data_IF_356235734511
#
_entry.id   IF_356235734511
#
_cell.length_a   1.000
_cell.length_b   1.000
_cell.length_c   1.000
_cell.angle_alpha   90.00
_cell.angle_beta   90.00
_cell.angle_gamma   90.00
#
_symmetry.space_group_name_H-M   'P 1'
#
loop_
_entity.id
_entity.type
_entity.pdbx_description
1 polymer ?
#
# COMPACT_ATOMS: atom_id res chain seq x y z
N UNK A 1 -19.73 -71.56 8.82
CA UNK A 1 -19.60 -70.00 8.68
C UNK A 1 -19.54 -69.71 7.14
N UNK A 2 -20.13 -69.48 5.71
CA UNK A 2 -21.48 -68.73 5.86
C UNK A 2 -21.22 -68.27 4.50
N UNK A 3 -22.26 -68.33 3.19
CA UNK A 3 -22.67 -67.82 2.50
C UNK A 3 -21.38 -66.49 1.09
N UNK A 4 -22.04 -66.95 -0.07
CA UNK A 4 -22.83 -66.78 -0.54
C UNK A 4 -22.75 -66.59 -2.10
N UNK A 5 -22.59 -66.97 -3.47
CA UNK A 5 -23.62 -66.23 -4.45
C UNK A 5 -23.11 -65.04 -5.26
N UNK A 6 -22.70 -65.52 -6.49
CA UNK A 6 -23.51 -65.31 -7.25
C UNK A 6 -23.54 -63.84 -8.06
N UNK A 7 -23.00 -63.47 -9.15
CA UNK A 7 -24.37 -62.73 -10.30
C UNK A 7 -23.36 -62.55 -10.83
N UNK A 8 -23.06 -63.15 -12.41
CA UNK A 8 -23.89 -62.76 -13.61
C UNK A 8 -23.69 -61.22 -13.83
N UNK A 9 -23.70 -61.09 -15.22
CA UNK A 9 -23.73 -61.40 -16.70
C UNK A 9 -22.82 -60.54 -17.27
N UNK A 10 -22.37 -61.14 -18.57
CA UNK A 10 -22.06 -60.80 -20.21
C UNK A 10 -23.65 -60.21 -20.37
N UNK A 11 -23.51 -58.23 -20.88
CA UNK A 11 -24.56 -58.37 -22.54
C UNK A 11 -24.14 -57.32 -23.26
N UNK A 12 -23.25 -57.26 -24.37
CA UNK A 12 -23.42 -56.72 -25.42
C UNK A 12 -24.46 -56.39 -26.03
N UNK A 13 -24.60 -54.57 -26.10
CA UNK A 13 -25.37 -53.59 -26.99
C UNK A 13 -24.72 -53.14 -27.35
N UNK A 14 -25.18 -52.90 -29.18
CA UNK A 14 -24.21 -51.85 -29.97
C UNK A 14 -25.38 -50.08 -29.55
N UNK A 15 -24.58 -49.06 -30.35
CA UNK A 15 -25.20 -48.05 -30.90
C UNK A 15 -24.28 -47.24 -31.13
N UNK A 16 -24.20 -47.42 -32.49
CA UNK A 16 -24.94 -46.30 -34.01
C UNK A 16 -24.71 -45.24 -33.38
N UNK A 17 -24.04 -44.47 -34.94
CA UNK A 17 -23.95 -42.99 -35.59
C UNK A 17 -23.14 -42.40 -35.15
N UNK A 18 -22.90 -41.07 -35.63
CA UNK A 18 -22.23 -40.92 -36.54
C UNK A 18 -20.79 -39.33 -37.17
N UNK A 19 -19.58 -39.55 -37.59
CA UNK A 19 -18.83 -38.51 -37.82
C UNK A 19 -19.03 -37.17 -37.48
N UNK A 20 -18.44 -36.64 -36.60
CA UNK A 20 -18.13 -35.22 -35.53
C UNK A 20 -18.10 -34.51 -37.03
N UNK A 21 -19.49 -33.90 -37.26
CA UNK A 21 -19.24 -32.07 -38.16
C UNK A 21 -18.40 -31.06 -37.50
N UNK A 22 -17.18 -31.00 -37.42
CA UNK A 22 -16.64 -29.52 -37.27
C UNK A 22 -16.99 -28.69 -38.19
N UNK A 23 -18.03 -27.77 -37.49
CA UNK A 23 -18.09 -26.66 -37.19
C UNK A 23 -16.78 -25.91 -36.87
N UNK A 24 -16.14 -25.27 -37.91
CA UNK A 24 -15.58 -24.15 -37.99
C UNK A 24 -16.34 -22.78 -37.31
N UNK A 25 -16.68 -22.31 -36.58
CA UNK A 25 -17.28 -21.14 -36.45
C UNK A 25 -15.86 -20.20 -35.42
N UNK A 26 -15.07 -19.37 -36.90
CA UNK A 26 -15.47 -18.01 -36.82
C UNK A 26 -14.48 -17.39 -35.60
N UNK A 27 -12.74 -17.03 -35.35
CA UNK A 27 -12.05 -16.32 -34.92
C UNK A 27 -12.87 -15.19 -34.90
N UNK A 28 -12.89 -14.46 -33.53
CA UNK A 28 -13.42 -13.11 -33.40
C UNK A 28 -12.30 -12.91 -32.38
N UNK A 29 -10.86 -12.70 -32.66
CA UNK A 29 -10.11 -11.94 -32.22
C UNK A 29 -10.98 -10.88 -31.89
N UNK A 30 -11.03 -10.54 -30.07
CA UNK A 30 -11.33 -9.15 -29.47
C UNK A 30 -9.95 -9.50 -29.12
N UNK A 31 -9.35 -8.23 -29.65
CA UNK A 31 -8.08 -7.39 -29.46
C UNK A 31 -8.49 -7.18 -28.01
N UNK A 32 -7.16 -7.84 -27.16
CA UNK A 32 -7.42 -7.35 -26.36
C UNK A 32 -6.14 -6.29 -26.12
N UNK A 33 -6.96 -4.84 -26.03
CA UNK A 33 -6.28 -3.66 -25.94
C UNK A 33 -5.58 -3.51 -24.62
N UNK A 34 -4.15 -3.85 -24.91
CA UNK A 34 -3.64 -3.89 -23.82
C UNK A 34 -3.68 -2.28 -23.66
N UNK A 35 -3.77 -2.32 -22.36
CA UNK A 35 -4.13 -1.37 -21.31
C UNK A 35 -2.63 -0.99 -21.20
N UNK A 36 -1.56 -0.15 -21.59
CA UNK A 36 -0.68 0.13 -21.03
C UNK A 36 -0.97 1.05 -19.87
N UNK A 37 -0.92 0.33 -18.44
CA UNK A 37 -1.06 1.05 -17.48
C UNK A 37 0.15 1.61 -17.49
N UNK A 38 0.17 3.07 -17.58
CA UNK A 38 1.34 3.71 -17.04
C UNK A 38 1.47 3.69 -15.24
N UNK A 39 2.41 3.66 -15.07
CA UNK A 39 2.90 4.00 -13.43
C UNK A 39 2.48 5.71 -12.99
N UNK A 40 1.55 5.32 -13.18
CA UNK A 40 1.11 6.94 -12.14
C UNK A 40 1.83 6.60 -10.79
N UNK A 41 3.22 7.08 -10.98
CA UNK A 41 3.86 7.19 -9.41
C UNK A 41 3.21 8.74 -9.17
N UNK A 42 2.27 8.31 -8.27
CA UNK A 42 1.83 9.34 -7.30
C UNK A 42 2.79 9.49 -6.16
N UNK A 43 3.34 10.69 -6.64
CA UNK A 43 4.22 10.62 -5.39
C UNK A 43 3.75 11.53 -4.19
N UNK A 44 3.31 10.31 -3.28
CA UNK A 44 2.73 10.64 -1.81
C UNK A 44 3.89 12.00 -1.35
N UNK A 45 3.32 12.97 -0.63
CA UNK A 45 3.94 13.78 -0.38
C UNK A 45 3.72 13.13 1.15
N UNK A 46 4.75 13.06 1.70
CA UNK A 46 4.64 13.16 3.62
C UNK A 46 4.72 13.81 4.02
N UNK A 47 4.47 15.24 3.83
CA UNK A 47 4.07 16.21 4.81
C UNK A 47 2.95 16.37 6.28
N UNK A 48 3.50 16.48 6.83
CA UNK A 48 3.20 16.28 8.67
C UNK A 48 3.58 18.21 9.46
N UNK A 49 2.11 18.29 9.61
CA UNK A 49 1.95 19.74 10.52
C UNK A 49 2.45 19.65 11.63
N UNK A 50 3.58 20.19 12.43
CA UNK A 50 4.00 20.27 14.17
C UNK A 50 3.22 21.27 14.67
N UNK A 51 2.45 21.44 15.36
CA UNK A 51 2.33 22.76 16.55
C UNK A 51 3.03 23.00 17.73
N UNK A 52 4.12 23.47 17.33
CA UNK A 52 5.21 24.01 18.48
C UNK A 52 4.76 25.54 19.58
N UNK A 53 4.72 25.03 20.70
CA UNK A 53 4.37 26.15 21.90
C UNK A 53 5.58 27.11 21.92
N UNK A 54 5.44 28.46 21.40
CA UNK A 54 6.49 29.46 21.39
C UNK A 54 6.07 30.67 22.73
N UNK A 55 7.12 30.62 23.39
CA UNK A 55 6.80 31.78 24.29
C UNK A 55 8.31 32.18 24.55
N UNK A 56 8.69 34.01 24.77
CA UNK A 56 9.87 33.81 24.39
C UNK A 56 9.41 35.39 26.21
N UNK A 57 10.44 35.06 27.28
CA UNK A 57 10.15 35.88 28.40
C UNK A 57 10.72 37.07 28.19
N UNK A 58 11.49 37.32 27.04
CA UNK A 58 12.16 39.39 27.90
C UNK A 58 10.67 40.17 26.38
N UNK A 59 9.79 39.45 26.19
CA UNK A 59 8.63 40.04 25.35
C UNK A 59 7.79 39.43 26.43
N UNK A 60 6.67 40.67 26.69
CA UNK A 60 5.58 40.30 27.62
C UNK A 60 4.10 39.81 26.67
N UNK A 61 4.30 38.96 25.79
CA UNK A 61 3.40 38.46 25.14
C UNK A 61 2.82 36.67 25.27
N UNK A 62 2.18 36.80 25.04
CA UNK A 62 1.17 35.56 25.65
C UNK A 62 1.67 34.17 24.89
N UNK A 63 1.59 33.16 25.42
CA UNK A 63 2.39 32.03 24.25
C UNK A 63 1.31 31.51 23.34
N UNK A 64 1.93 31.29 22.37
CA UNK A 64 0.97 30.94 20.86
C UNK A 64 1.47 29.86 20.27
N UNK A 65 1.00 29.00 19.80
CA UNK A 65 0.64 27.97 19.00
C UNK A 65 1.24 27.87 17.36
N UNK A 66 2.13 27.64 16.84
CA UNK A 66 3.29 27.75 15.69
C UNK A 66 3.25 26.87 15.00
N UNK A 67 2.59 26.50 13.83
CA UNK A 67 2.53 25.50 12.83
C UNK A 67 3.67 25.48 11.97
N UNK A 68 4.29 24.46 11.80
CA UNK A 68 5.75 23.93 11.02
C UNK A 68 5.25 22.73 10.34
N UNK A 69 5.46 22.73 8.68
CA UNK A 69 5.06 21.82 7.62
C UNK A 69 6.24 21.13 7.48
N UNK A 70 6.74 20.04 7.43
CA UNK A 70 7.87 19.60 7.43
C UNK A 70 7.36 17.88 6.19
N UNK A 71 8.71 17.39 5.53
CA UNK A 71 8.80 16.34 5.10
C UNK A 71 8.83 15.43 5.90
N UNK A 72 8.05 14.58 6.10
CA UNK A 72 9.00 13.13 7.32
C UNK A 72 9.68 12.43 6.22
N UNK A 73 9.78 12.18 4.36
CA UNK A 73 10.77 11.62 3.55
C UNK A 73 12.37 11.83 3.98
N UNK A 74 12.60 13.46 4.69
CA UNK A 74 13.53 13.71 4.66
C UNK A 74 14.10 13.77 6.38
N UNK A 75 13.25 13.55 7.17
CA UNK A 75 13.47 13.39 8.62
C UNK A 75 13.91 12.00 9.25
N UNK A 76 14.24 12.13 10.32
CA UNK A 76 14.69 10.95 10.92
C UNK A 76 13.16 10.35 11.60
N UNK A 77 13.12 9.43 11.89
CA UNK A 77 11.51 8.38 12.12
C UNK A 77 11.35 9.39 13.53
N UNK A 78 12.43 9.75 14.35
CA UNK A 78 11.77 10.41 15.96
C UNK A 78 11.19 11.54 15.27
N UNK A 79 10.14 12.36 16.55
CA UNK A 79 9.77 14.02 16.84
C UNK A 79 11.02 14.84 17.03
N UNK A 80 12.06 14.24 17.42
CA UNK A 80 13.33 14.93 17.84
C UNK A 80 14.12 15.41 16.41
N UNK A 81 13.84 14.65 15.35
CA UNK A 81 14.88 14.86 14.79
C UNK A 81 13.79 15.82 13.60
N UNK A 82 12.32 15.75 13.87
CA UNK A 82 11.67 17.06 13.03
C UNK A 82 12.26 18.37 13.62
N UNK A 83 12.21 18.35 15.20
CA UNK A 83 12.48 19.57 15.35
C UNK A 83 13.89 20.27 15.54
N UNK A 84 14.64 19.24 15.40
CA UNK A 84 16.37 19.84 14.91
C UNK A 84 15.74 20.47 13.47
N UNK A 85 15.43 19.54 12.51
CA UNK A 85 15.41 20.03 11.25
C UNK A 85 14.66 21.36 10.93
N UNK A 86 13.55 21.59 12.00
CA UNK A 86 12.77 23.26 12.02
C UNK A 86 13.91 23.82 12.59
N UNK A 87 14.79 23.46 13.21
CA UNK A 87 15.56 24.81 13.93
C UNK A 87 16.76 24.74 12.70
N UNK A 88 17.10 23.98 12.36
CA UNK A 88 18.31 24.48 10.98
C UNK A 88 17.81 25.10 10.32
N UNK A 89 17.15 24.60 9.69
CA UNK A 89 16.29 25.17 8.22
C UNK A 89 14.96 25.90 7.91
N UNK A 90 14.58 26.13 9.24
CA UNK A 90 12.73 26.99 8.93
C UNK A 90 13.26 28.07 10.04
N UNK A 91 13.48 27.25 11.05
CA UNK A 91 13.49 28.88 12.28
C UNK A 91 14.70 28.71 13.13
N UNK A 92 15.80 28.78 13.27
CA UNK A 92 16.66 29.15 14.21
C UNK A 92 16.95 29.52 15.36
N UNK A 93 15.41 30.37 15.79
CA UNK A 93 14.89 31.18 17.25
C UNK A 93 14.22 29.53 18.02
N UNK A 94 13.98 28.46 17.67
CA UNK A 94 13.39 27.31 18.36
C UNK A 94 14.20 26.98 18.97
N UNK A 95 14.03 26.91 20.20
CA UNK A 95 14.65 26.65 21.36
C UNK A 95 13.92 25.44 22.60
N UNK A 96 14.73 24.42 21.99
CA UNK A 96 14.30 23.20 22.86
C UNK A 96 15.88 22.11 23.24
N UNK A 97 15.40 21.51 24.88
CA UNK A 97 16.47 20.52 25.32
C UNK A 97 16.58 19.03 24.38
N UNK A 98 17.54 18.66 24.43
CA UNK A 98 17.73 17.46 24.05
C UNK A 98 19.27 16.91 25.49
N UNK A 99 18.71 15.75 25.93
CA UNK A 99 19.64 14.91 26.22
C UNK A 99 20.25 13.66 25.92
N UNK A 100 21.50 13.61 25.27
CA UNK A 100 21.83 11.83 24.94
C UNK A 100 21.25 10.58 25.70
N UNK A 101 20.53 10.26 25.58
CA UNK A 101 20.66 8.93 25.85
C UNK A 101 21.39 7.87 25.67
N UNK A 102 22.95 8.02 26.03
CA UNK A 102 23.68 6.96 25.62
C UNK A 102 23.29 5.63 25.90
N UNK A 103 23.70 4.72 25.11
CA UNK A 103 23.16 3.27 25.04
C UNK A 103 24.16 2.54 25.32
#
# INVERSE_FOLDING_TARGET
MATRLLRRAITRVPASVPAARVILNRVHSSEAKAQLVEPSSKSTSYIKTFQIYRWNPDSPQKPELQNYDVDLKECGPMVLDALIKIKNEVDPTLTFRRDKIES
#
